data_IF_281848652902
#
_entry.id   IF_281848652902
#
_cell.length_a   1.000
_cell.length_b   1.000
_cell.length_c   1.000
_cell.angle_alpha   90.00
_cell.angle_beta   90.00
_cell.angle_gamma   90.00
#
_symmetry.space_group_name_H-M   'P 1'
#
loop_
_entity.id
_entity.type
_entity.pdbx_description
1 polymer ?
#
# COMPACT_ATOMS: atom_id res chain seq x y z
N UNK A 1 -2.22 18.61 3.18
CA UNK A 1 -3.95 18.48 2.17
C UNK A 1 -4.69 17.78 3.46
N UNK A 2 -5.70 18.03 3.64
CA UNK A 2 -6.48 17.16 4.52
C UNK A 2 -7.44 16.23 3.09
N UNK A 3 -6.71 14.87 3.31
CA UNK A 3 -7.14 14.44 2.23
C UNK A 3 -8.51 13.57 2.89
N UNK A 4 -9.46 13.79 1.68
CA UNK A 4 -11.15 13.32 1.51
C UNK A 4 -10.76 12.01 2.15
N UNK A 5 -11.17 11.06 3.48
CA UNK A 5 -10.63 9.43 3.21
C UNK A 5 -10.98 8.77 1.96
N UNK A 6 -10.61 8.12 1.64
CA UNK A 6 -10.35 7.40 0.31
C UNK A 6 -11.93 6.78 0.31
N UNK A 7 -12.35 6.45 1.04
CA UNK A 7 -14.10 5.66 0.73
C UNK A 7 -15.13 6.71 0.59
N UNK A 8 -14.85 8.09 1.24
CA UNK A 8 -16.02 9.18 1.22
C UNK A 8 -15.90 9.75 -0.11
N UNK A 9 -14.54 10.37 -0.83
CA UNK A 9 -14.31 10.24 -1.66
C UNK A 9 -14.85 9.80 -3.08
N UNK A 10 -14.72 8.30 -2.79
CA UNK A 10 -15.17 7.51 -3.76
C UNK A 10 -16.49 7.24 -4.08
N UNK A 11 -18.03 7.59 -2.86
CA UNK A 11 -18.93 7.44 -2.88
C UNK A 11 -19.28 9.15 -3.68
N UNK A 12 -18.80 9.50 -3.46
CA UNK A 12 -19.34 11.38 -4.06
C UNK A 12 -18.75 11.09 -5.66
N UNK A 13 -17.41 10.30 -6.23
CA UNK A 13 -16.41 10.91 -7.00
C UNK A 13 -17.38 10.17 -8.35
N UNK A 14 -17.47 8.55 -7.75
CA UNK A 14 -17.84 7.49 -8.60
C UNK A 14 -19.19 7.93 -9.64
N UNK A 15 -20.16 8.83 -9.09
CA UNK A 15 -21.56 9.23 -10.00
C UNK A 15 -21.05 10.37 -10.80
N UNK A 16 -20.00 11.11 -11.09
CA UNK A 16 -19.17 11.96 -11.82
C UNK A 16 -19.28 12.03 -13.64
N UNK A 17 -18.40 10.49 -13.31
CA UNK A 17 -18.03 9.76 -14.54
C UNK A 17 -19.13 9.87 -15.49
N UNK A 18 -20.87 9.38 -15.25
CA UNK A 18 -21.94 9.10 -15.50
C UNK A 18 -23.05 10.24 -15.94
N UNK A 19 -22.52 11.25 -15.03
CA UNK A 19 -23.20 12.71 -15.40
C UNK A 19 -22.55 12.92 -17.01
N UNK A 20 -21.26 13.12 -16.90
CA UNK A 20 -20.25 14.14 -17.50
C UNK A 20 -20.56 13.06 -19.18
N UNK A 21 -20.44 11.76 -18.90
CA UNK A 21 -20.80 10.48 -20.32
C UNK A 21 -22.14 11.42 -20.70
N UNK A 22 -22.92 11.52 -20.62
CA UNK A 22 -24.52 12.03 -20.49
C UNK A 22 -24.24 13.27 -21.65
N UNK A 23 -23.41 13.67 -21.72
CA UNK A 23 -23.03 15.06 -22.57
C UNK A 23 -21.86 14.88 -23.13
N UNK A 24 -20.88 14.17 -23.01
CA UNK A 24 -19.21 14.62 -24.17
C UNK A 24 -18.97 12.83 -23.98
N UNK A 25 -17.82 12.88 -25.23
CA UNK A 25 -17.60 11.61 -25.47
C UNK A 25 -16.12 11.37 -24.91
N UNK A 26 -15.95 11.28 -23.70
CA UNK A 26 -14.56 10.69 -22.75
C UNK A 26 -14.94 9.59 -22.30
N UNK A 27 -13.71 8.89 -22.17
CA UNK A 27 -13.48 7.84 -21.58
C UNK A 27 -13.03 8.69 -20.15
N UNK A 28 -13.52 8.07 -18.80
CA UNK A 28 -13.05 8.18 -17.59
C UNK A 28 -11.97 6.99 -17.42
N UNK A 29 -11.06 7.47 -17.10
CA UNK A 29 -9.54 6.88 -16.72
C UNK A 29 -9.38 6.70 -15.24
N UNK A 30 -9.36 5.28 -14.67
CA UNK A 30 -9.10 5.44 -13.04
C UNK A 30 -7.70 6.19 -13.18
N UNK A 31 -7.43 6.89 -12.23
CA UNK A 31 -5.51 7.11 -11.60
C UNK A 31 -4.98 5.90 -11.64
N UNK A 32 -3.99 5.90 -12.34
CA UNK A 32 -3.09 4.47 -12.57
C UNK A 32 -2.92 3.84 -11.09
N UNK A 33 -3.50 3.27 -10.33
CA UNK A 33 -2.66 2.44 -9.32
C UNK A 33 -1.02 2.16 -9.86
N UNK A 34 0.01 3.21 -9.23
CA UNK A 34 1.13 2.80 -9.25
C UNK A 34 1.48 1.06 -8.84
N UNK A 35 1.74 0.18 -9.06
CA UNK A 35 2.25 -1.12 -8.64
C UNK A 35 3.06 -0.83 -7.43
N UNK A 36 1.98 -1.41 -6.10
CA UNK A 36 2.35 -1.27 -5.08
C UNK A 36 4.27 -1.44 -4.94
N UNK A 37 4.95 -0.86 -4.67
CA UNK A 37 6.09 -1.02 -5.02
C UNK A 37 6.47 -2.41 -3.52
N UNK A 38 7.15 -3.12 -3.75
CA UNK A 38 6.70 -5.10 -3.05
C UNK A 38 7.14 -4.11 -1.82
N UNK A 39 5.75 -4.02 -0.79
CA UNK A 39 6.46 -3.05 0.53
C UNK A 39 7.10 -5.01 0.82
N UNK A 40 7.52 -5.18 1.80
CA UNK A 40 8.76 -6.05 1.88
C UNK A 40 7.50 -6.79 3.20
N UNK A 41 6.04 -7.70 2.89
CA UNK A 41 5.50 -8.32 3.40
C UNK A 41 5.92 -9.58 3.68
N UNK A 42 7.07 -9.31 4.47
CA UNK A 42 7.38 -10.35 5.23
C UNK A 42 5.95 -10.86 5.80
N UNK A 43 5.30 -11.80 5.81
CA UNK A 43 4.38 -12.14 6.20
C UNK A 43 4.63 -12.62 7.87
N UNK A 44 3.27 -12.27 9.17
CA UNK A 44 3.34 -12.47 9.86
C UNK A 44 4.00 -13.19 10.21
N UNK A 45 5.15 -13.29 11.24
CA UNK A 45 5.81 -14.31 11.89
C UNK A 45 5.22 -15.15 12.60
N UNK A 46 5.40 -16.90 11.93
CA UNK A 46 4.48 -17.58 12.48
C UNK A 46 4.67 -18.09 14.13
N UNK A 47 3.05 -18.59 14.82
CA UNK A 47 3.51 -18.93 15.95
C UNK A 47 4.52 -20.03 16.10
N UNK A 48 5.36 -20.37 17.13
CA UNK A 48 6.21 -21.76 16.78
C UNK A 48 4.67 -22.84 17.63
N UNK A 49 5.31 -23.99 16.97
CA UNK A 49 4.34 -25.44 17.28
C UNK A 49 4.94 -25.77 18.26
N UNK A 50 5.05 -26.98 19.14
CA UNK A 50 5.64 -27.96 19.75
C UNK A 50 6.54 -28.57 19.38
N UNK A 51 6.81 -28.94 17.89
CA UNK A 51 7.44 -29.34 17.12
C UNK A 51 8.81 -28.17 16.88
N UNK A 52 8.73 -27.05 16.95
CA UNK A 52 9.80 -25.92 16.92
C UNK A 52 10.11 -26.34 18.49
N UNK A 53 9.77 -25.67 19.45
CA UNK A 53 9.94 -25.71 21.01
C UNK A 53 10.56 -27.02 21.05
N UNK A 54 10.29 -27.92 20.97
CA UNK A 54 11.44 -29.05 20.87
C UNK A 54 12.41 -29.29 20.13
N UNK A 55 12.87 -28.34 18.96
CA UNK A 55 14.06 -28.35 18.50
C UNK A 55 14.69 -27.79 19.15
N UNK A 56 14.32 -26.04 19.36
CA UNK A 56 14.98 -25.24 20.16
C UNK A 56 15.02 -25.84 21.85
N UNK A 57 14.71 -26.52 22.45
CA UNK A 57 14.90 -27.35 23.53
C UNK A 57 16.11 -28.16 23.04
N UNK A 58 16.05 -28.78 22.07
CA UNK A 58 17.05 -30.10 21.68
C UNK A 58 18.35 -29.71 21.72
N UNK A 59 18.50 -28.11 21.13
CA UNK A 59 19.83 -27.56 20.68
C UNK A 59 20.40 -26.55 22.30
N UNK A 60 19.27 -26.27 22.69
CA UNK A 60 20.23 -26.05 24.12
C UNK A 60 20.99 -27.15 24.73
N UNK A 61 19.42 -28.13 25.32
CA UNK A 61 20.11 -29.32 25.66
C UNK A 61 21.63 -29.43 25.15
N UNK A 62 21.97 -29.76 23.92
CA UNK A 62 23.19 -29.73 23.51
C UNK A 62 24.21 -28.90 23.79
N UNK A 63 23.94 -27.74 23.70
CA UNK A 63 24.89 -26.66 23.79
C UNK A 63 25.26 -27.29 25.63
N UNK A 64 24.07 -27.23 26.45
CA UNK A 64 25.01 -27.35 27.93
C UNK A 64 25.68 -29.17 27.58
N UNK A 65 25.81 -29.93 27.25
CA UNK A 65 26.43 -31.32 27.34
C UNK A 65 27.53 -30.80 26.86
N UNK A 66 27.87 -29.78 25.58
CA UNK A 66 28.53 -29.42 24.98
C UNK A 66 29.90 -28.27 26.16
N UNK A 67 28.94 -27.20 26.91
CA UNK A 67 29.58 -26.69 28.11
C UNK A 67 30.07 -27.60 29.02
N UNK A 68 29.76 -28.86 29.30
CA UNK A 68 29.92 -29.52 30.67
C UNK A 68 31.43 -29.97 30.18
N UNK A 69 31.42 -30.45 28.28
CA UNK A 69 32.56 -31.02 28.53
C UNK A 69 34.12 -29.84 27.86
N UNK A 70 33.65 -28.20 28.43
CA UNK A 70 34.67 -27.28 28.15
C UNK A 70 34.61 -27.59 26.49
N UNK A 71 33.89 -27.90 25.75
CA UNK A 71 33.41 -27.70 24.09
C UNK A 71 32.92 -26.53 23.96
N UNK A 72 33.72 -25.14 24.02
CA UNK A 72 32.85 -23.78 24.11
C UNK A 72 32.52 -23.60 22.65
N UNK A 73 33.41 -23.86 21.80
CA UNK A 73 33.34 -23.20 20.25
C UNK A 73 31.96 -24.27 19.54
N UNK A 74 31.99 -25.48 19.74
CA UNK A 74 30.69 -26.26 19.69
C UNK A 74 29.59 -25.84 20.47
N UNK A 75 29.86 -25.50 21.92
CA UNK A 75 28.43 -24.81 22.46
C UNK A 75 27.75 -23.38 21.97
N UNK A 76 29.01 -22.91 21.53
CA UNK A 76 28.56 -21.41 20.87
C UNK A 76 27.98 -21.23 20.08
N UNK A 77 28.35 -22.43 18.91
CA UNK A 77 27.59 -22.60 17.34
C UNK A 77 26.13 -23.07 17.97
N UNK A 78 26.06 -23.83 18.14
CA UNK A 78 24.42 -24.67 19.13
C UNK A 78 23.55 -23.51 19.76
N UNK A 79 23.86 -22.53 20.65
CA UNK A 79 22.91 -21.68 21.24
C UNK A 79 23.20 -20.37 20.25
N UNK A 80 24.09 -20.13 18.92
CA UNK A 80 23.77 -19.37 17.71
C UNK A 80 22.64 -20.07 17.09
N UNK A 81 22.60 -21.29 16.46
CA UNK A 81 21.61 -21.97 16.10
C UNK A 81 20.19 -21.90 16.79
N UNK A 82 20.36 -22.02 17.77
CA UNK A 82 19.21 -22.05 18.83
C UNK A 82 18.08 -20.61 18.70
N UNK A 83 19.44 -19.10 18.83
CA UNK A 83 18.69 -18.24 18.69
C UNK A 83 18.48 -17.74 17.11
N UNK A 84 18.75 -18.10 16.41
CA UNK A 84 18.21 -17.60 14.99
C UNK A 84 17.17 -18.53 14.89
N UNK A 85 16.87 -20.42 15.13
CA UNK A 85 15.55 -20.57 15.05
C UNK A 85 14.64 -19.96 16.27
N UNK A 86 14.88 -19.87 17.13
CA UNK A 86 13.82 -18.78 18.09
C UNK A 86 13.44 -17.61 17.23
N UNK A 87 14.28 -16.60 16.74
CA UNK A 87 13.79 -15.36 15.96
C UNK A 87 13.13 -15.54 14.93
N UNK A 88 12.94 -16.87 14.24
CA UNK A 88 12.49 -17.08 13.05
C UNK A 88 11.11 -16.95 13.33
N UNK A 89 10.18 -17.30 14.88
CA UNK A 89 9.04 -17.72 15.55
C UNK A 89 8.68 -16.25 16.03
N UNK A 90 7.56 -15.94 15.87
CA UNK A 90 7.09 -14.66 16.77
C UNK A 90 7.77 -15.06 18.07
N UNK A 91 7.15 -13.74 18.95
CA UNK A 91 7.54 -13.58 20.52
C UNK A 91 6.85 -13.83 21.65
N UNK A 92 6.84 -14.79 22.21
CA UNK A 92 5.58 -15.10 23.10
C UNK A 92 6.14 -15.79 24.36
N UNK A 93 5.12 -15.98 25.52
CA UNK A 93 5.37 -16.68 26.18
C UNK A 93 6.41 -17.78 26.36
N UNK A 94 5.67 -18.68 25.53
CA UNK A 94 6.60 -19.92 24.97
C UNK A 94 8.02 -19.69 24.75
N UNK A 95 8.39 -18.92 23.77
CA UNK A 95 10.33 -18.38 23.37
C UNK A 95 10.93 -17.85 24.48
N UNK A 96 10.06 -17.17 25.36
CA UNK A 96 11.06 -15.99 26.38
C UNK A 96 11.78 -16.89 26.94
N UNK A 97 11.13 -18.28 27.75
CA UNK A 97 12.28 -19.10 28.58
C UNK A 97 13.11 -19.30 27.92
N UNK A 98 13.50 -19.94 26.42
CA UNK A 98 14.28 -20.74 25.57
C UNK A 98 15.43 -19.29 25.51
N UNK A 99 15.17 -18.23 25.08
CA UNK A 99 15.98 -16.64 24.48
C UNK A 99 16.48 -16.22 26.06
N UNK A 100 15.58 -16.31 27.23
CA UNK A 100 16.41 -16.25 28.25
C UNK A 100 17.83 -17.07 28.69
N UNK A 101 17.39 -18.36 28.42
CA UNK A 101 18.51 -19.72 28.31
C UNK A 101 19.81 -19.60 27.60
N UNK A 102 19.12 -19.24 26.20
CA UNK A 102 20.44 -18.74 25.48
C UNK A 102 21.16 -17.65 25.61
N UNK A 103 20.50 -16.95 26.70
CA UNK A 103 21.85 -15.61 26.55
C UNK A 103 22.24 -16.07 27.51
N UNK A 104 21.49 -16.36 28.65
CA UNK A 104 22.22 -16.95 30.32
C UNK A 104 23.67 -17.82 29.77
N UNK A 105 23.50 -18.52 28.85
CA UNK A 105 24.47 -19.86 28.33
C UNK A 105 25.55 -19.01 27.56
N UNK A 106 25.27 -18.10 26.68
CA UNK A 106 26.41 -17.34 25.85
C UNK A 106 26.73 -16.42 26.82
N UNK A 107 26.25 -15.37 27.29
CA UNK A 107 26.65 -14.60 29.12
C UNK A 107 28.10 -15.61 29.59
N UNK A 108 27.48 -16.94 29.94
CA UNK A 108 28.74 -17.54 31.08
C UNK A 108 29.84 -18.29 29.76
N UNK A 109 29.90 -18.46 28.72
CA UNK A 109 30.97 -18.86 27.91
C UNK A 109 31.82 -17.64 27.62
N UNK A 110 31.14 -16.50 27.39
CA UNK A 110 31.53 -15.06 27.28
C UNK A 110 32.74 -15.05 28.68
N UNK A 111 32.64 -15.26 29.81
CA UNK A 111 32.96 -15.12 31.26
C UNK A 111 34.12 -16.18 30.78
N UNK A 112 34.00 -17.02 30.64
CA UNK A 112 35.08 -18.49 29.89
C UNK A 112 35.85 -18.10 29.29
N UNK A 113 35.39 -16.99 27.98
CA UNK A 113 36.71 -16.06 27.09
C UNK A 113 37.11 -15.07 27.68
N UNK A 114 37.20 -14.95 29.29
CA UNK A 114 37.67 -13.47 29.96
C UNK A 114 36.90 -11.90 29.07
N UNK A 115 35.91 -12.64 28.27
CA UNK A 115 35.15 -10.94 28.01
C UNK A 115 34.10 -10.45 28.64
N UNK A 116 34.35 -10.48 30.04
CA UNK A 116 33.39 -9.84 30.73
C UNK A 116 32.28 -8.79 30.74
N UNK A 117 32.84 -7.39 29.34
CA UNK A 117 31.54 -6.64 28.96
C UNK A 117 30.37 -7.55 28.46
N UNK A 118 31.01 -8.45 27.27
CA UNK A 118 30.09 -8.92 26.41
C UNK A 118 28.85 -9.89 27.61
N UNK A 119 29.71 -10.82 28.36
CA UNK A 119 28.94 -11.41 29.15
C UNK A 119 27.41 -10.50 29.88
N UNK A 120 28.16 -9.24 30.73
CA UNK A 120 27.69 -8.06 31.29
C UNK A 120 26.53 -8.23 30.15
N UNK A 121 26.65 -7.75 28.93
CA UNK A 121 25.50 -7.28 28.05
C UNK A 121 24.21 -7.95 27.48
N UNK A 122 25.14 -9.72 27.43
CA UNK A 122 24.15 -10.62 27.65
C UNK A 122 23.17 -10.93 28.98
N UNK A 123 23.93 -10.97 29.93
CA UNK A 123 22.76 -10.87 31.39
C UNK A 123 22.40 -10.24 31.75
N UNK A 124 22.43 -8.59 30.78
CA UNK A 124 21.43 -7.92 31.31
C UNK A 124 20.12 -8.09 30.86
N UNK A 125 20.04 -8.93 29.12
CA UNK A 125 18.87 -9.14 28.63
C UNK A 125 18.32 -10.52 29.02
N UNK A 126 19.05 -11.29 30.17
CA UNK A 126 18.39 -12.24 30.80
C UNK A 126 17.68 -11.72 32.03
N UNK A 127 18.14 -10.50 32.26
CA UNK A 127 16.91 -9.50 33.34
C UNK A 127 15.79 -8.89 32.89
N UNK A 128 15.84 -8.88 32.06
CA UNK A 128 14.67 -8.65 30.91
C UNK A 128 13.40 -9.32 30.60
N UNK A 129 14.24 -10.53 30.31
CA UNK A 129 13.53 -11.35 29.75
C UNK A 129 13.06 -12.24 30.63
N UNK A 130 13.05 -12.41 31.91
CA UNK A 130 13.30 -13.08 33.35
C UNK A 130 13.50 -11.87 34.35
N UNK A 131 12.39 -11.16 34.79
CA UNK A 131 13.08 -9.97 35.92
C UNK A 131 12.92 -10.65 37.42
N UNK A 132 12.38 -11.86 37.64
CA UNK A 132 12.70 -12.25 38.77
C UNK A 132 13.83 -13.25 38.81
N UNK A 133 14.66 -13.56 37.98
CA UNK A 133 15.70 -14.67 37.74
C UNK A 133 16.64 -13.91 38.94
N UNK A 134 17.35 -14.86 40.07
CA UNK A 134 18.63 -14.85 40.63
C UNK A 134 19.44 -15.95 40.46
N UNK A 135 20.34 -15.55 39.80
CA UNK A 135 21.51 -16.50 40.08
C UNK A 135 21.44 -17.40 41.47
N UNK A 136 21.26 -18.64 41.62
CA UNK A 136 21.64 -19.83 42.93
C UNK A 136 23.28 -19.56 43.25
N UNK A 137 24.04 -19.03 44.38
CA UNK A 137 25.38 -19.01 45.02
C UNK A 137 26.12 -20.84 44.37
N UNK A 138 25.02 -21.70 45.22
CA UNK A 138 25.52 -22.99 45.11
C UNK A 138 25.66 -23.59 43.64
N UNK A 139 24.94 -23.04 42.44
CA UNK A 139 24.72 -23.82 40.99
C UNK A 139 25.51 -23.06 40.10
N UNK A 140 25.83 -21.41 40.63
CA UNK A 140 26.85 -20.77 39.65
C UNK A 140 28.69 -20.06 40.20
N UNK A 141 29.43 -20.02 39.56
CA UNK A 141 30.60 -19.71 39.73
C UNK A 141 30.54 -18.55 40.05
N UNK A 142 31.42 -17.92 41.25
CA UNK A 142 31.54 -16.56 41.37
C UNK A 142 31.49 -15.37 40.57
N UNK A 143 32.48 -16.36 39.17
CA UNK A 143 32.57 -15.02 38.19
C UNK A 143 30.96 -14.18 37.95
N UNK A 144 29.80 -15.60 37.41
CA UNK A 144 28.86 -15.44 36.87
C UNK A 144 27.98 -14.41 38.16
N UNK A 145 28.29 -14.63 39.13
CA UNK A 145 27.52 -14.09 40.42
C UNK A 145 28.22 -12.83 40.25
N UNK A 146 29.21 -12.01 39.93
CA UNK A 146 30.09 -11.33 40.55
C UNK A 146 29.74 -10.47 39.05
N UNK A 147 29.54 -10.99 37.86
CA UNK A 147 28.87 -10.22 36.66
C UNK A 147 27.25 -9.87 36.96
N UNK A 148 26.75 -10.82 36.83
CA UNK A 148 25.32 -10.29 37.64
C UNK A 148 25.43 -9.24 38.53
N UNK A 149 26.02 -9.43 40.09
CA UNK A 149 25.46 -8.34 40.43
C UNK A 149 25.97 -6.87 40.22
N UNK A 150 27.05 -7.14 39.42
CA UNK A 150 27.75 -5.35 38.40
C UNK A 150 26.54 -5.08 37.33
N UNK A 151 25.33 -5.84 37.12
CA UNK A 151 24.16 -5.64 36.22
C UNK A 151 23.23 -5.07 36.77
N UNK A 152 22.82 -5.43 37.92
CA UNK A 152 21.59 -5.71 38.75
C UNK A 152 21.17 -4.15 38.86
N UNK A 153 22.05 -3.42 39.18
CA UNK A 153 21.73 -1.78 39.38
C UNK A 153 21.50 -0.93 38.12
N UNK A 154 22.13 -1.56 37.08
CA UNK A 154 21.96 -0.34 35.61
C UNK A 154 20.57 -0.83 35.21
N UNK A 155 20.00 0.29 34.08
CA UNK A 155 18.82 0.11 34.02
C UNK A 155 18.62 -1.06 32.82
N UNK A 156 17.27 -1.70 32.94
CA UNK A 156 17.42 -3.07 31.86
C UNK A 156 17.09 -2.01 30.91
N UNK A 157 18.39 -2.96 29.55
CA UNK A 157 18.48 -2.59 28.21
C UNK A 157 17.32 -2.60 27.20
N UNK A 158 17.04 -1.10 26.45
CA UNK A 158 15.84 -1.75 25.62
C UNK A 158 16.28 -2.10 24.11
N UNK A 159 15.61 -2.27 23.29
CA UNK A 159 15.82 -2.06 22.18
C UNK A 159 16.17 -1.09 20.69
N UNK A 160 17.39 -0.69 20.39
CA UNK A 160 17.37 0.79 20.28
C UNK A 160 17.42 0.67 18.27
N UNK A 161 16.31 1.50 18.16
CA UNK A 161 16.23 1.51 16.97
C UNK A 161 16.55 2.38 15.58
N UNK A 162 17.48 2.71 15.00
CA UNK A 162 17.89 4.12 13.72
C UNK A 162 17.13 3.98 12.78
N UNK A 163 16.39 5.07 13.04
CA UNK A 163 15.03 5.54 11.52
C UNK A 163 16.37 5.70 10.65
N UNK A 164 16.30 5.45 8.59
CA UNK A 164 17.10 6.26 8.06
C UNK A 164 15.88 6.58 6.96
N UNK A 165 15.75 7.52 6.20
CA UNK A 165 14.79 7.50 5.47
C UNK A 165 15.08 8.01 4.03
N UNK A 166 14.73 7.85 2.67
CA UNK A 166 14.65 9.10 1.90
C UNK A 166 13.26 9.33 0.70
N UNK A 167 12.87 10.33 1.60
CA UNK A 167 13.26 11.70 2.07
C UNK A 167 13.83 11.54 3.06
N UNK A 168 14.24 12.87 4.06
CA UNK A 168 15.16 12.58 5.24
C UNK A 168 13.60 13.70 6.07
N UNK A 169 13.91 13.87 7.17
CA UNK A 169 12.93 14.55 7.93
C UNK A 169 11.03 13.76 7.80
N UNK A 170 11.17 12.70 7.60
CA UNK A 170 9.92 11.40 7.14
C UNK A 170 9.36 11.25 8.83
N UNK A 171 8.16 11.41 9.19
CA UNK A 171 7.97 11.39 10.48
C UNK A 171 7.89 9.60 10.75
N UNK A 172 8.29 9.57 12.28
CA UNK A 172 8.44 7.87 12.44
C UNK A 172 6.97 7.60 13.26
N UNK A 173 6.29 6.61 13.17
CA UNK A 173 4.99 6.56 13.98
C UNK A 173 5.39 4.88 14.37
N UNK A 174 5.51 4.94 15.50
CA UNK A 174 5.40 3.04 16.04
C UNK A 174 4.13 2.56 17.14
N UNK A 175 3.59 1.66 16.74
CA UNK A 175 2.51 1.06 16.87
C UNK A 175 0.88 2.42 16.95
N UNK A 176 1.09 2.99 16.07
CA UNK A 176 0.67 4.45 15.62
C UNK A 176 0.86 5.96 16.58
N UNK A 177 1.81 5.51 16.91
CA UNK A 177 2.53 6.72 18.17
C UNK A 177 3.24 7.18 17.54
N UNK A 178 3.32 8.51 17.15
CA UNK A 178 4.80 9.38 16.53
C UNK A 178 5.79 9.40 17.56
N UNK A 179 6.77 8.84 16.98
CA UNK A 179 8.24 9.18 17.97
C UNK A 179 9.25 10.13 17.63
N UNK A 180 9.62 10.80 16.51
CA UNK A 180 9.90 11.52 15.98
C UNK A 180 9.92 11.45 14.50
N UNK A 181 11.28 12.50 14.06
CA UNK A 181 11.08 12.12 12.57
C UNK A 181 12.70 11.88 12.24
N UNK A 182 12.99 11.60 11.32
CA UNK A 182 14.08 10.90 10.64
C UNK A 182 15.12 12.43 10.14
N UNK A 183 16.31 11.54 10.25
CA UNK A 183 16.55 10.30 10.62
C UNK A 183 17.22 10.56 12.71
N UNK A 184 16.32 9.64 12.95
CA UNK A 184 16.41 9.44 14.72
C UNK A 184 16.64 7.74 15.25
N UNK A 185 16.93 8.15 16.47
CA UNK A 185 17.03 6.70 17.41
C UNK A 185 15.87 6.87 18.24
N UNK A 186 15.12 5.63 18.16
CA UNK A 186 14.03 5.38 19.26
C UNK A 186 14.32 4.02 19.78
N UNK A 187 14.18 3.72 20.85
CA UNK A 187 14.35 2.77 22.14
C UNK A 187 12.82 2.44 22.33
N UNK A 188 12.50 1.28 22.41
CA UNK A 188 11.46 0.26 22.76
C UNK A 188 11.93 -1.05 23.59
N UNK A 189 10.55 -0.79 24.73
CA UNK A 189 10.65 -1.94 25.99
C UNK A 189 9.90 -2.95 25.34
N UNK A 190 9.09 -2.69 24.51
CA UNK A 190 8.22 -3.92 24.07
C UNK A 190 8.19 -5.06 23.38
N UNK A 191 8.61 -6.07 24.13
CA UNK A 191 8.92 -7.19 23.54
C UNK A 191 7.77 -8.50 22.81
N UNK A 192 7.36 -7.94 21.83
CA UNK A 192 6.12 -8.20 20.88
C UNK A 192 6.26 -7.67 19.99
N UNK A 193 5.73 -8.00 18.59
CA UNK A 193 5.26 -7.56 17.29
C UNK A 193 4.79 -5.85 17.54
N UNK A 194 5.37 -5.05 16.78
CA UNK A 194 5.43 -3.51 16.70
C UNK A 194 5.55 -2.99 14.86
N UNK A 195 4.30 -2.37 14.88
CA UNK A 195 4.30 -1.94 13.63
C UNK A 195 4.88 -0.57 13.79
N UNK A 196 5.95 -0.47 12.14
CA UNK A 196 6.34 0.88 12.28
C UNK A 196 5.63 1.39 10.59
N UNK A 197 5.51 2.66 11.03
CA UNK A 197 5.25 3.82 9.75
C UNK A 197 5.99 4.99 9.52
N UNK A 198 6.27 4.86 8.52
CA UNK A 198 7.15 6.31 7.96
C UNK A 198 6.41 7.04 6.72
N UNK A 199 5.88 8.12 6.93
CA UNK A 199 5.06 9.11 6.50
C UNK A 199 6.16 10.64 5.87
N UNK A 200 5.80 10.86 4.74
CA UNK A 200 6.41 12.20 4.52
C UNK A 200 5.56 13.31 3.53
N UNK A 201 5.13 14.13 3.81
CA UNK A 201 4.23 15.21 3.01
C UNK A 201 4.56 14.70 1.41
N UNK A 202 3.76 14.46 0.49
CA UNK A 202 3.86 14.27 -1.11
C UNK A 202 4.61 12.74 -1.33
N UNK A 203 4.77 11.95 -0.28
CA UNK A 203 4.86 10.49 -0.61
C UNK A 203 4.17 9.33 0.23
N UNK A 204 3.97 8.25 -0.07
CA UNK A 204 3.64 7.11 0.26
C UNK A 204 4.17 6.57 1.44
N UNK A 205 3.33 6.67 2.39
CA UNK A 205 3.53 5.65 3.96
C UNK A 205 4.31 4.50 3.39
N UNK A 206 5.40 4.23 3.99
CA UNK A 206 6.26 2.59 4.48
C UNK A 206 5.85 2.28 5.53
N UNK A 207 5.12 1.15 5.80
CA UNK A 207 5.17 -0.06 6.47
C UNK A 207 6.27 -0.52 7.17
N UNK A 208 6.60 -1.25 8.06
CA UNK A 208 7.05 -2.69 8.30
C UNK A 208 6.10 -2.96 9.91
N UNK A 209 6.30 -4.68 10.04
CA UNK A 209 6.03 -4.78 11.12
C UNK A 209 7.33 -5.45 11.77
N UNK A 210 8.18 -5.85 12.88
CA UNK A 210 9.31 -6.44 13.44
C UNK A 210 8.91 -6.54 14.90
N UNK A 211 10.17 -7.50 15.22
CA UNK A 211 10.03 -7.68 16.42
C UNK A 211 11.39 -7.33 16.85
N UNK A 212 11.76 -7.44 18.28
CA UNK A 212 13.02 -6.87 18.69
C UNK A 212 13.28 -7.43 20.06
N UNK A 213 14.16 -7.76 20.43
CA UNK A 213 14.57 -7.98 21.89
C UNK A 213 15.67 -7.23 22.59
N UNK A 214 15.20 -6.94 24.27
CA UNK A 214 16.22 -5.94 24.82
C UNK A 214 17.36 -6.31 24.65
N UNK A 215 18.38 -4.59 24.18
CA UNK A 215 19.71 -5.06 23.99
C UNK A 215 19.50 -4.99 22.39
N UNK A 216 18.75 -5.35 21.26
CA UNK A 216 18.96 -5.37 20.12
C UNK A 216 19.37 -4.01 19.41
N UNK A 217 20.53 -3.79 18.67
CA UNK A 217 20.23 -2.53 17.76
C UNK A 217 20.17 -2.88 16.41
N UNK A 218 19.01 -2.14 16.15
CA UNK A 218 19.04 -2.51 14.06
C UNK A 218 18.85 -0.94 13.37
N UNK A 219 19.56 -1.02 12.24
CA UNK A 219 19.38 0.14 11.25
C UNK A 219 18.02 0.27 10.27
N UNK A 220 17.24 0.54 10.27
CA UNK A 220 15.88 0.40 9.46
C UNK A 220 15.77 1.52 8.64
N UNK A 221 16.51 1.09 6.81
CA UNK A 221 16.16 2.12 6.27
C UNK A 221 14.90 2.08 5.30
N UNK A 222 14.53 3.53 4.80
CA UNK A 222 13.34 3.40 4.07
C UNK A 222 13.43 3.98 2.74
N UNK A 223 13.11 3.72 1.81
CA UNK A 223 12.88 4.97 0.35
C UNK A 223 11.20 4.90 0.58
N UNK A 224 10.95 5.68 0.25
CA UNK A 224 9.65 6.12 0.59
C UNK A 224 8.98 6.47 -1.25
N UNK A 225 8.11 5.87 -1.95
CA UNK A 225 8.28 6.00 -3.40
C UNK A 225 7.09 7.69 -3.45
N UNK A 226 7.45 8.49 -3.92
CA UNK A 226 6.55 9.29 -4.38
C UNK A 226 5.09 9.48 -4.37
N UNK A 227 4.84 10.10 -3.99
CA UNK A 227 2.97 9.91 -4.73
C UNK A 227 2.65 10.87 -5.60
N UNK A 228 2.50 10.42 -7.06
CA UNK A 228 2.44 11.14 -7.88
C UNK A 228 0.87 11.42 -8.07
N UNK A 229 -0.14 11.20 -7.09
CA UNK A 229 -1.82 12.38 -7.20
C UNK A 229 -1.36 13.24 -6.29
N UNK A 230 -1.00 12.72 -5.31
CA UNK A 230 -0.30 13.70 -3.90
C UNK A 230 0.20 15.04 -4.56
N UNK A 231 1.22 14.63 -5.20
CA UNK A 231 2.49 15.56 -5.74
C UNK A 231 1.51 16.57 -7.23
N UNK A 232 0.67 15.77 -8.07
CA UNK A 232 0.03 16.34 -9.30
C UNK A 232 -1.14 17.18 -9.08
N UNK A 233 -1.44 17.08 -7.56
CA UNK A 233 -2.41 17.71 -7.08
C UNK A 233 -1.94 19.39 -6.42
N UNK A 234 -0.61 19.13 -5.55
CA UNK A 234 0.19 20.06 -5.00
C UNK A 234 0.60 21.09 -6.13
N UNK A 235 1.28 20.61 -7.87
CA UNK A 235 1.78 21.68 -8.48
C UNK A 235 0.51 21.80 -9.41
N UNK A 236 -0.62 21.47 -9.33
CA UNK A 236 -1.99 22.40 -10.08
C UNK A 236 -2.80 23.22 -9.07
N UNK A 237 -2.40 23.06 -8.04
CA UNK A 237 -2.83 23.98 -6.67
C UNK A 237 -1.92 25.20 -7.20
N UNK A 238 -0.28 25.17 -7.12
CA UNK A 238 0.35 25.89 -7.36
C UNK A 238 0.22 27.01 -8.63
N UNK A 239 -0.18 26.28 -9.96
CA UNK A 239 -0.47 26.88 -11.39
C UNK A 239 -1.85 27.86 -11.53
N UNK A 240 -2.69 27.53 -10.26
CA UNK A 240 -4.05 28.31 -9.83
C UNK A 240 -3.47 29.46 -9.22
N UNK A 241 -2.56 29.50 -8.00
CA UNK A 241 -1.70 30.59 -7.64
C UNK A 241 -1.09 31.31 -8.67
N UNK A 242 -0.40 31.20 -9.66
CA UNK A 242 0.05 31.53 -10.67
C UNK A 242 2.08 31.40 -9.60
N UNK A 243 1.95 30.83 -9.16
CA UNK A 243 3.68 30.39 -8.55
C UNK A 243 3.72 28.99 -8.99
N UNK A 244 3.22 27.86 -9.54
CA UNK A 244 3.08 26.85 -9.86
C UNK A 244 3.63 26.15 -11.54
N UNK A 245 4.47 25.52 -11.77
CA UNK A 245 4.53 24.86 -13.52
C UNK A 245 5.25 23.36 -12.75
N UNK A 246 5.33 23.01 -14.05
CA UNK A 246 6.02 21.46 -14.15
C UNK A 246 4.78 20.53 -13.23
N UNK A 247 3.77 20.30 -13.78
CA UNK A 247 2.43 19.39 -13.58
C UNK A 247 2.89 18.66 -15.12
N UNK A 248 2.77 19.47 -16.14
CA UNK A 248 3.12 18.90 -17.76
C UNK A 248 4.39 17.58 -17.79
N UNK A 249 5.08 17.54 -17.20
CA UNK A 249 5.38 16.12 -17.08
C UNK A 249 4.82 14.82 -16.96
N UNK A 250 4.30 15.11 -15.57
CA UNK A 250 3.28 14.01 -15.24
C UNK A 250 2.12 14.12 -15.81
N UNK A 251 1.66 15.06 -16.21
CA UNK A 251 0.56 15.08 -17.20
C UNK A 251 0.66 14.09 -18.33
N UNK A 252 1.66 14.44 -18.84
CA UNK A 252 2.33 13.86 -19.98
C UNK A 252 2.56 12.59 -19.91
N UNK A 253 2.96 12.32 -18.58
CA UNK A 253 3.29 10.56 -18.63
C UNK A 253 1.58 9.98 -18.49
N UNK A 254 0.48 10.49 -17.69
CA UNK A 254 -0.43 9.89 -17.39
C UNK A 254 -1.20 9.57 -18.59
N UNK A 255 -0.77 10.87 -19.77
CA UNK A 255 -1.78 10.97 -21.16
C UNK A 255 -1.13 9.54 -21.93
N UNK A 256 0.15 9.44 -21.64
CA UNK A 256 0.77 7.94 -23.09
C UNK A 256 -0.10 7.15 -22.31
N UNK A 257 0.67 6.82 -20.31
CA UNK A 257 -0.12 5.47 -20.02
C UNK A 257 -1.88 5.39 -20.20
N UNK A 258 -2.19 6.29 -20.59
CA UNK A 258 -3.76 5.83 -20.85
C UNK A 258 -3.87 5.93 -22.26
N UNK A 259 -2.88 6.26 -23.00
CA UNK A 259 -3.00 6.05 -24.67
C UNK A 259 -3.65 7.17 -25.11
N UNK A 260 -4.05 8.58 -24.63
CA UNK A 260 -4.50 9.38 -24.83
C UNK A 260 -3.67 10.61 -25.34
N UNK A 261 -4.52 11.65 -26.13
CA UNK A 261 -3.55 12.65 -26.66
C UNK A 261 -3.90 14.00 -26.12
N UNK A 262 -5.00 13.81 -25.17
CA UNK A 262 -5.60 14.86 -24.08
C UNK A 262 -6.40 14.87 -22.90
N UNK A 263 -5.94 15.28 -21.97
CA UNK A 263 -6.58 15.11 -20.59
C UNK A 263 -6.90 16.06 -19.96
N UNK A 264 -8.06 15.99 -19.55
CA UNK A 264 -8.48 16.83 -18.84
C UNK A 264 -8.41 16.37 -16.61
N UNK A 265 -8.01 16.89 -15.87
CA UNK A 265 -7.64 16.77 -14.96
C UNK A 265 -9.23 17.62 -13.68
N UNK A 266 -9.72 16.71 -13.30
CA UNK A 266 -10.57 17.23 -11.84
C UNK A 266 -10.01 17.49 -10.82
N UNK A 267 -9.83 18.50 -10.13
CA UNK A 267 -8.89 18.34 -8.63
C UNK A 267 -10.31 18.78 -7.66
N UNK A 268 -10.39 18.10 -6.31
CA UNK A 268 -11.64 18.71 -5.29
C UNK A 268 -10.80 18.47 -4.49
N UNK A 269 -11.09 19.47 -3.86
CA UNK A 269 -10.42 19.98 -2.16
C UNK A 269 -11.99 20.08 -0.91
N UNK A 270 -11.35 19.88 0.26
CA UNK A 270 -12.97 19.99 1.36
C UNK A 270 -12.72 22.13 1.09
N UNK A 271 -13.93 22.22 1.56
CA UNK A 271 -13.49 23.44 1.80
C UNK A 271 -13.40 24.00 3.05
N UNK A 272 -12.26 25.39 3.63
CA UNK A 272 -11.94 25.16 4.72
C UNK A 272 -13.08 25.49 5.92
N UNK A 273 -14.67 26.15 5.25
CA UNK A 273 -15.45 26.54 5.76
C UNK A 273 -16.53 25.62 5.85
N UNK A 274 -16.56 24.63 6.18
CA UNK A 274 -17.70 23.36 6.20
C UNK A 274 -17.63 21.99 5.36
N UNK A 275 -18.76 21.18 5.08
CA UNK A 275 -18.92 20.12 4.52
C UNK A 275 -18.82 20.25 3.11
N UNK A 276 -18.64 21.55 2.53
CA UNK A 276 -18.46 21.76 1.13
C UNK A 276 -17.45 21.45 -0.28
N UNK A 277 -17.07 21.18 -0.88
CA UNK A 277 -16.18 20.28 -1.62
C UNK A 277 -15.75 22.04 -2.97
N UNK A 278 -14.55 22.04 -2.89
CA UNK A 278 -14.34 23.13 -4.30
C UNK A 278 -13.44 22.60 -5.37
N UNK A 279 -14.29 22.98 -6.59
CA UNK A 279 -13.56 21.74 -7.90
C UNK A 279 -13.24 23.09 -8.52
N UNK A 280 -11.64 22.53 -8.85
CA UNK A 280 -10.62 23.10 -10.20
C UNK A 280 -10.81 21.94 -11.43
N UNK A 281 -11.02 22.71 -12.78
CA UNK A 281 -10.70 21.79 -13.37
C UNK A 281 -9.59 22.27 -14.77
N UNK A 282 -8.73 21.25 -14.85
CA UNK A 282 -7.54 21.52 -15.56
C UNK A 282 -7.79 21.06 -16.86
N UNK A 283 -7.08 21.11 -17.75
CA UNK A 283 -7.24 20.48 -19.16
C UNK A 283 -5.76 21.02 -19.73
N UNK A 284 -4.84 19.79 -20.66
CA UNK A 284 -4.12 20.00 -21.16
C UNK A 284 -4.28 20.67 -22.18
N UNK A 285 -3.21 21.77 -22.82
CA UNK A 285 -3.50 21.79 -24.43
C UNK A 285 -2.08 21.71 -24.96
N UNK A 286 -2.53 21.36 -26.04
CA UNK A 286 -1.19 20.43 -27.52
C UNK A 286 -0.05 21.99 -27.51
N UNK A 287 -0.28 23.60 -26.88
CA UNK A 287 0.72 24.30 -27.23
C UNK A 287 1.57 24.33 -25.68
N UNK A 288 0.93 23.83 -24.36
CA UNK A 288 1.71 23.97 -23.30
C UNK A 288 2.14 23.03 -22.93
N UNK A 289 3.19 22.69 -22.10
CA UNK A 289 3.33 21.69 -21.28
C UNK A 289 2.77 21.50 -20.29
N UNK A 290 2.26 22.40 -19.70
CA UNK A 290 1.62 22.73 -18.08
C UNK A 290 -0.02 22.71 -18.78
N UNK A 291 -0.93 21.72 -18.16
CA UNK A 291 -2.33 22.08 -17.99
C UNK A 291 -2.89 23.50 -17.56
N UNK A 292 -3.81 23.97 -18.35
CA UNK A 292 -4.37 24.83 -17.74
C UNK A 292 -5.53 25.12 -16.97
N UNK A 293 -5.52 26.00 -16.16
CA UNK A 293 -6.86 25.95 -15.33
C UNK A 293 -8.15 26.80 -15.94
N UNK A 294 -9.26 25.67 -16.95
CA UNK A 294 -10.01 25.85 -16.95
C UNK A 294 -11.73 26.83 -16.44
N UNK A 295 -11.15 26.37 -15.03
CA UNK A 295 -12.46 27.17 -13.97
C UNK A 295 -12.26 26.81 -12.77
N UNK A 296 -12.84 27.09 -11.55
CA UNK A 296 -13.11 26.82 -10.11
C UNK A 296 -14.54 27.36 -9.09
N UNK A 297 -14.70 26.37 -9.21
CA UNK A 297 -16.39 27.02 -8.30
C UNK A 297 -16.29 26.03 -6.61
N UNK A 298 -17.51 25.98 -6.19
CA UNK A 298 -17.61 25.14 -4.65
C UNK A 298 -18.87 25.20 -4.93
N UNK A 299 -18.73 23.78 -4.51
CA UNK A 299 -19.98 22.73 -4.01
C UNK A 299 -20.61 22.94 -2.66
N UNK A 300 -22.37 22.23 -2.74
CA UNK A 300 -22.31 21.77 -0.90
C UNK A 300 -21.94 20.23 -1.06
N UNK A 301 -21.70 19.44 0.60
CA UNK A 301 -21.27 18.14 0.23
C UNK A 301 -22.09 17.71 0.17
N UNK A 302 -22.33 16.21 -0.45
CA UNK A 302 -23.43 14.55 -0.05
C UNK A 302 -23.70 15.13 -1.97
N UNK A 303 -24.78 14.26 -1.99
CA UNK A 303 -25.34 13.89 -3.32
C UNK A 303 -25.70 14.57 -4.47
N UNK A 304 -26.46 15.92 -3.54
CA UNK A 304 -26.78 17.47 -4.46
C UNK A 304 -25.66 17.64 -5.32
N UNK A 305 -24.45 18.18 -4.43
CA UNK A 305 -23.31 18.62 -4.68
C UNK A 305 -22.62 18.05 -5.97
N UNK A 306 -22.98 16.48 -5.97
CA UNK A 306 -22.45 15.86 -7.47
C UNK A 306 -23.18 16.16 -8.86
N UNK A 307 -24.24 15.88 -8.58
CA UNK A 307 -24.95 15.99 -9.32
C UNK A 307 -24.61 17.81 -10.29
N UNK A 308 -24.63 18.77 -9.64
CA UNK A 308 -24.06 19.55 -9.58
C UNK A 308 -22.91 20.21 -10.29
N UNK A 309 -21.72 19.07 -9.75
CA UNK A 309 -20.24 19.47 -10.17
C UNK A 309 -20.10 18.59 -11.38
N UNK A 310 -20.66 17.17 -11.45
CA UNK A 310 -20.72 16.47 -12.66
C UNK A 310 -21.47 17.40 -13.79
N UNK A 311 -22.42 18.26 -13.65
CA UNK A 311 -23.31 19.08 -14.61
C UNK A 311 -21.68 20.09 -15.09
N UNK A 312 -21.48 20.74 -14.21
CA UNK A 312 -20.46 21.71 -14.17
C UNK A 312 -19.15 21.64 -15.05
N UNK A 313 -18.72 20.29 -14.81
CA UNK A 313 -17.12 19.50 -15.35
C UNK A 313 -17.40 19.34 -16.75
N UNK A 314 -18.98 19.11 -17.35
CA UNK A 314 -19.49 19.09 -18.76
C UNK A 314 -19.83 20.15 -19.43
N UNK A 315 -20.39 21.32 -19.04
CA UNK A 315 -20.34 22.71 -19.33
C UNK A 315 -19.26 23.26 -19.92
N UNK A 316 -18.35 22.86 -18.70
CA UNK A 316 -17.13 23.82 -19.23
C UNK A 316 -15.71 23.08 -20.20
N UNK A 317 -16.09 21.36 -20.12
CA UNK A 317 -15.09 20.69 -21.20
C UNK A 317 -15.92 21.55 -21.99
N UNK A 318 -16.96 21.19 -22.42
CA UNK A 318 -17.77 21.46 -23.81
C UNK A 318 -17.65 23.29 -24.06
N UNK A 319 -17.40 23.70 -23.43
CA UNK A 319 -17.16 25.28 -23.58
C UNK A 319 -15.20 25.50 -24.38
N UNK A 320 -14.55 24.74 -23.52
CA UNK A 320 -12.99 24.38 -23.91
C UNK A 320 -12.83 23.31 -25.50
N UNK A 321 -14.25 23.10 -26.09
CA UNK A 321 -14.13 22.51 -27.56
C UNK A 321 -13.65 21.13 -27.52
N UNK A 322 -14.08 20.23 -26.18
CA UNK A 322 -14.24 18.45 -26.03
C UNK A 322 -15.29 18.03 -26.70
N UNK A 323 -15.44 16.53 -26.98
CA UNK A 323 -16.35 16.56 -28.19
C UNK A 323 -17.55 16.00 -27.37
N UNK A 324 -18.66 16.69 -27.80
CA UNK A 324 -19.88 16.50 -27.49
C UNK A 324 -20.30 14.88 -27.71
N UNK A 325 -21.03 14.49 -26.85
CA UNK A 325 -21.81 13.03 -26.80
C UNK A 325 -23.01 13.47 -27.97
N UNK A 326 -23.36 12.65 -29.70
CA UNK A 326 -24.54 12.53 -29.93
C UNK A 326 -25.43 11.85 -29.54
N UNK A 327 -26.67 12.89 -29.27
CA UNK A 327 -27.82 12.27 -28.54
C UNK A 327 -28.25 10.76 -29.52
N UNK A 328 -28.35 10.14 -29.12
CA UNK A 328 -29.23 9.00 -30.16
C UNK A 328 -30.59 9.99 -31.08
N UNK A 329 -30.69 10.52 -32.22
CA UNK A 329 -31.56 10.71 -32.53
C UNK A 329 -32.70 10.24 -32.47
N UNK A 330 -33.89 11.05 -32.05
CA UNK A 330 -34.91 10.34 -31.92
C UNK A 330 -35.22 9.48 -33.20
N UNK A 331 -35.96 8.12 -33.01
CA UNK A 331 -35.98 7.16 -33.70
C UNK A 331 -37.26 7.96 -34.83
N UNK A 332 -37.11 7.43 -36.54
CA UNK A 332 -37.53 7.60 -37.39
C UNK A 332 -39.69 7.85 -37.13
N UNK A 333 -39.51 7.09 -36.60
CA UNK A 333 -40.75 6.49 -36.68
C UNK A 333 -41.74 7.24 -35.35
N UNK A 334 -41.19 8.45 -35.25
CA UNK A 334 -41.88 9.47 -34.48
C UNK A 334 -42.14 10.27 -34.97
N UNK A 335 -42.01 10.76 -36.13
CA UNK A 335 -42.64 11.75 -36.81
C UNK A 335 -44.22 11.83 -37.47
N UNK A 336 -45.06 12.49 -37.18
CA UNK A 336 -46.08 12.89 -37.35
C UNK A 336 -46.88 12.55 -39.15
N UNK A 337 -45.93 12.90 -39.84
CA UNK A 337 -46.03 12.67 -41.28
C UNK A 337 -45.67 11.54 -42.16
N UNK A 338 -45.61 10.37 -41.52
CA UNK A 338 -44.70 9.09 -42.22
C UNK A 338 -45.87 7.94 -42.57
N UNK A 339 -47.12 8.24 -42.31
CA UNK A 339 -48.16 7.45 -41.95
C UNK A 339 -48.93 7.65 -43.72
N UNK A 340 -48.90 9.02 -44.19
CA UNK A 340 -48.76 9.29 -45.48
C UNK A 340 -48.49 7.86 -46.81
N UNK A 341 -49.28 7.05 -47.20
CA UNK A 341 -49.25 6.43 -48.90
C UNK A 341 -48.31 5.26 -48.67
N UNK A 342 -48.96 3.28 -48.54
CA UNK A 342 -49.03 3.13 -49.38
C UNK A 342 -50.05 2.04 -49.28
N UNK A 343 -50.94 2.12 -49.78
CA UNK A 343 -52.03 1.36 -50.04
C UNK A 343 -51.92 0.99 -51.56
N UNK A 344 -52.13 -0.16 -52.45
CA UNK A 344 -52.98 -1.02 -52.76
C UNK A 344 -52.11 -2.19 -53.49
N UNK A 345 -52.75 -3.62 -53.07
CA UNK A 345 -53.60 -4.50 -53.98
C UNK A 345 -52.76 -4.58 -55.54
N UNK A 346 -52.14 -6.06 -56.25
CA UNK A 346 -52.90 -6.92 -56.83
C UNK A 346 -52.57 -7.01 -58.14
N UNK A 347 -52.25 -8.22 -58.46
CA UNK A 347 -51.60 -9.36 -59.73
C UNK A 347 -51.93 -8.45 -60.99
N UNK A 348 -50.66 -9.19 -61.96
CA UNK A 348 -50.28 -10.63 -62.09
C UNK A 348 -50.18 -10.82 -63.31
N UNK A 349 -49.01 -12.09 -63.91
CA UNK A 349 -48.42 -12.20 -65.17
C UNK A 349 -47.21 -13.08 -65.12
N UNK A 350 -47.82 -14.24 -65.58
CA UNK A 350 -46.61 -15.45 -65.86
C UNK A 350 -45.46 -15.30 -66.64
N UNK A 351 -44.62 -15.95 -66.75
CA UNK A 351 -43.75 -16.76 -67.84
C UNK A 351 -42.79 -16.57 -68.20
N UNK A 352 -41.28 -17.45 -68.00
CA UNK A 352 -41.49 -18.53 -68.10
C UNK A 352 -39.97 -19.48 -68.21
N UNK A 353 -39.53 -20.24 -68.16
CA UNK A 353 -38.62 -21.06 -68.79
C UNK A 353 -37.40 -20.84 -68.01
N UNK A 354 -36.07 -22.18 -67.62
CA UNK A 354 -36.17 -23.38 -67.52
C UNK A 354 -35.32 -23.99 -66.91
N UNK A 355 -35.20 -25.27 -67.13
CA UNK A 355 -34.38 -26.16 -66.91
C UNK A 355 -33.19 -26.33 -65.65
N UNK A 356 -33.30 -27.29 -65.02
CA UNK A 356 -33.36 -29.02 -65.26
C UNK A 356 -32.51 -29.71 -64.48
N UNK A 357 -33.14 -30.74 -63.57
CA UNK A 357 -32.39 -32.12 -63.06
C UNK A 357 -31.94 -31.42 -61.78
N UNK A 358 -31.46 -32.30 -60.72
CA UNK A 358 -32.78 -33.71 -60.57
C UNK A 358 -31.93 -34.64 -59.61
N UNK A 359 -32.46 -35.46 -58.54
CA UNK A 359 -32.13 -36.17 -57.18
C UNK A 359 -30.89 -35.15 -56.21
N UNK A 360 -31.19 -35.58 -54.75
CA UNK A 360 -32.19 -36.60 -53.96
C UNK A 360 -31.72 -36.07 -52.43
N UNK A 361 -32.10 -36.90 -51.71
CA UNK A 361 -32.26 -37.20 -49.99
C UNK A 361 -31.66 -36.34 -48.83
N UNK A 362 -32.13 -36.33 -48.13
CA UNK A 362 -31.73 -36.07 -46.86
C UNK A 362 -31.24 -34.97 -45.98
N UNK A 363 -31.97 -34.16 -44.64
CA UNK A 363 -31.39 -33.90 -43.97
C UNK A 363 -31.73 -32.68 -43.58
N UNK A 364 -32.20 -32.01 -42.55
CA UNK A 364 -32.27 -30.67 -42.19
C UNK A 364 -31.29 -30.33 -41.35
N UNK A 365 -30.78 -28.71 -41.81
CA UNK A 365 -30.00 -28.31 -40.49
C UNK A 365 -29.65 -26.96 -41.42
N UNK A 366 -30.36 -26.18 -41.26
CA UNK A 366 -29.88 -24.49 -42.20
C UNK A 366 -30.01 -23.44 -40.96
N UNK A 367 -28.84 -23.79 -39.65
CA UNK A 367 -28.42 -22.48 -39.23
C UNK A 367 -27.01 -22.17 -40.26
N UNK A 368 -27.96 -21.17 -40.54
CA UNK A 368 -27.33 -19.94 -41.58
C UNK A 368 -26.39 -18.66 -40.71
N UNK A 369 -25.70 -18.60 -40.47
CA UNK A 369 -24.90 -17.15 -40.30
C UNK A 369 -24.84 -16.33 -41.53
N UNK A 370 -25.19 -15.04 -41.39
CA UNK A 370 -24.65 -13.69 -41.84
C UNK A 370 -24.76 -12.83 -41.73
N UNK A 371 -24.11 -12.06 -40.81
CA UNK A 371 -23.93 -11.01 -41.01
C UNK A 371 -24.70 -9.60 -40.31
N UNK A 372 -24.62 -8.34 -39.74
CA UNK A 372 -23.56 -7.20 -39.91
C UNK A 372 -23.32 -6.64 -39.30
N UNK A 373 -22.02 -6.19 -38.58
CA UNK A 373 -21.64 -4.92 -37.58
C UNK A 373 -21.44 -3.91 -39.34
N UNK A 374 -22.25 -2.79 -38.75
CA UNK A 374 -21.69 -1.48 -38.29
C UNK A 374 -22.03 -0.95 -37.19
#
# INVERSE_FOLDING_TARGET
>A
APDLPDRSAREVLDLIPAIVAKKLRVRWIPVPVEPAGESPSTGPLPVPDDGALRRIAGKVARASEQMDKVESVEASLLLDEAEKECRSYRFTESTRPFLAEIFLRRGILRLWEGKASDAEALLSRVRALRPGFTPDPALFPPQVLSAWNAIRQRPVPEAELLFESLPSGSEIFVDGERRGVTPARVRTKKIAPIRIRISHPGYRDAETTGQWLPGDTEILRFSLPGDRVARLGELLAGTAQGTGGGAGPLVGELSTAAGTSRVAILMLEKDAVGEGLRARLYAGRPASQDPALLGETSFPGGAKGVGISGKWVADTLALDGWPRGEQPGRPWYHSPWFWGVLLTVGVGAVLGAGGGGGSGGDGGSSGGTVAVKF
#
